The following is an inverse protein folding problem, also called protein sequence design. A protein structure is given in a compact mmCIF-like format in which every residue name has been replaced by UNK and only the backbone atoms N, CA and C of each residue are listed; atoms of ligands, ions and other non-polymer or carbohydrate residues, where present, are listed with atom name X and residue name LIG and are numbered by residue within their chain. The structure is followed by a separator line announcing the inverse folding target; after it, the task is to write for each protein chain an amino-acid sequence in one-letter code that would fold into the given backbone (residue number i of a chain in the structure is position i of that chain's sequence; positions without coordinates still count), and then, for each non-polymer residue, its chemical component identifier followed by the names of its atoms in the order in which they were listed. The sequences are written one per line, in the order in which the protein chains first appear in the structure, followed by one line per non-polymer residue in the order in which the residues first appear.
data_IF_835289834859
#
_entry.id   IF_835289834859
#
_cell.length_a   1.000
_cell.length_b   1.000
_cell.length_c   1.000
_cell.angle_alpha   90.00
_cell.angle_beta   90.00
_cell.angle_gamma   90.00
#
_symmetry.space_group_name_H-M   'P 1'
#
loop_
_entity.id
_entity.type
_entity.pdbx_description
1 polymer ?
#
# COMPACT_ATOMS: atom_id res chain seq x y z
N UNK A 1 15.09 -5.33 -8.44
CA UNK A 1 14.43 -6.18 -7.63
C UNK A 1 13.06 -4.66 -7.07
N UNK A 2 12.12 -5.29 -6.45
CA UNK A 2 10.67 -4.75 -6.19
C UNK A 2 10.41 -4.77 -5.07
N UNK A 3 11.06 -4.13 -4.47
CA UNK A 3 10.68 -3.74 -2.75
C UNK A 3 9.24 -3.15 -2.29
N UNK A 4 8.38 -3.34 -1.29
CA UNK A 4 7.56 -2.61 -1.12
C UNK A 4 8.06 -1.30 -0.56
N UNK A 5 7.54 0.25 -0.55
CA UNK A 5 8.34 1.62 -0.29
C UNK A 5 8.89 1.36 1.36
N UNK A 6 8.82 1.16 2.23
CA UNK A 6 9.27 1.31 3.39
C UNK A 6 10.24 -0.05 3.37
N UNK A 7 10.71 -0.75 2.52
CA UNK A 7 11.93 -1.44 2.65
C UNK A 7 12.59 -0.57 1.38
N UNK A 8 12.15 -0.16 1.15
CA UNK A 8 13.02 0.69 0.14
C UNK A 8 13.52 1.80 0.72
N UNK A 9 12.90 2.63 1.91
CA UNK A 9 14.05 3.41 2.52
C UNK A 9 14.96 2.75 3.63
N UNK A 10 14.62 1.83 3.53
CA UNK A 10 15.51 0.82 4.67
C UNK A 10 16.92 0.41 3.87
N UNK A 11 16.71 0.27 2.73
CA UNK A 11 17.41 -0.02 1.78
C UNK A 11 18.63 1.13 1.47
N UNK A 12 17.79 1.91 1.45
CA UNK A 12 18.47 3.83 0.84
C UNK A 12 19.10 4.06 1.65
N UNK A 13 18.86 4.10 3.38
CA UNK A 13 20.04 3.84 4.41
C UNK A 13 20.89 3.26 4.37
N UNK A 14 21.16 1.89 4.28
CA UNK A 14 21.76 0.80 4.66
C UNK A 14 22.67 0.69 2.95
N UNK A 15 22.72 1.51 1.92
CA UNK A 15 23.57 2.52 1.12
C UNK A 15 23.60 1.14 0.00
N UNK A 16 22.12 -0.07 -0.30
CA UNK A 16 22.67 -0.46 -1.25
C UNK A 16 21.91 -0.54 -2.57
N UNK A 17 21.57 0.57 -2.52
CA UNK A 17 21.01 1.21 -3.87
C UNK A 17 21.74 2.36 -4.68
N UNK A 18 22.15 1.92 -6.12
CA UNK A 18 22.36 3.31 -6.70
C UNK A 18 21.40 4.46 -6.96
N UNK A 19 21.70 5.93 -6.98
CA UNK A 19 21.16 6.55 -7.62
C UNK A 19 20.98 7.14 -8.65
N UNK A 20 19.58 7.04 -9.62
CA UNK A 20 18.97 6.41 -11.01
C UNK A 20 19.42 7.93 -11.63
N UNK A 21 20.46 7.43 -12.57
CA UNK A 21 20.60 8.40 -13.73
C UNK A 21 19.39 8.69 -14.69
N UNK A 22 18.44 9.77 -14.00
CA UNK A 22 17.31 10.30 -14.72
C UNK A 22 17.59 10.73 -16.31
N UNK A 23 18.52 10.72 -17.16
CA UNK A 23 18.97 11.00 -18.71
C UNK A 23 18.71 9.96 -19.23
N UNK A 24 18.82 8.40 -18.77
CA UNK A 24 19.03 7.31 -19.40
C UNK A 24 17.51 6.75 -19.08
N UNK A 25 16.76 7.40 -18.55
CA UNK A 25 15.20 6.84 -17.98
C UNK A 25 14.25 7.91 -19.25
N UNK A 26 13.73 7.56 -20.54
CA UNK A 26 13.39 8.53 -21.41
C UNK A 26 11.72 8.48 -21.19
N UNK A 27 11.78 7.54 -20.79
CA UNK A 27 10.10 7.61 -20.42
C UNK A 27 9.58 7.70 -18.67
N UNK A 28 10.68 8.66 -18.04
CA UNK A 28 10.77 8.61 -16.62
C UNK A 28 8.87 9.98 -16.36
N UNK A 29 8.68 10.65 -17.63
CA UNK A 29 7.99 11.85 -17.82
C UNK A 29 6.64 11.05 -17.44
N UNK A 30 6.24 9.54 -18.15
CA UNK A 30 4.66 8.67 -18.35
C UNK A 30 4.54 8.92 -16.69
N UNK A 31 5.88 8.14 -15.91
CA UNK A 31 5.13 7.72 -14.59
C UNK A 31 4.09 8.77 -14.19
N UNK A 32 3.52 8.22 -13.09
CA UNK A 32 2.19 8.68 -12.53
C UNK A 32 2.75 9.63 -11.55
N UNK A 33 2.22 11.22 -11.02
CA UNK A 33 3.10 12.19 -10.67
C UNK A 33 2.52 12.18 -9.25
N UNK A 34 1.34 11.20 -9.00
CA UNK A 34 0.89 10.76 -7.42
C UNK A 34 1.49 9.92 -6.73
N UNK A 35 1.58 9.04 -7.48
CA UNK A 35 2.80 7.66 -7.16
C UNK A 35 4.08 8.84 -7.12
N UNK A 36 4.51 9.09 -7.47
CA UNK A 36 6.36 9.68 -7.46
C UNK A 36 6.14 10.66 -6.24
N UNK A 37 4.94 11.25 -5.61
CA UNK A 37 4.89 12.05 -5.24
C UNK A 37 4.45 11.08 -3.46
N UNK A 38 4.08 10.13 -3.37
CA UNK A 38 3.61 9.10 -2.75
C UNK A 38 5.18 8.39 -2.20
N UNK A 39 5.68 8.15 -3.46
CA UNK A 39 7.00 7.52 -3.20
C UNK A 39 8.04 7.97 -2.53
N UNK A 40 8.22 9.83 -2.62
CA UNK A 40 9.17 10.81 -2.27
C UNK A 40 8.75 10.82 -0.75
N UNK A 41 7.82 9.93 -0.15
CA UNK A 41 8.05 9.72 1.69
C UNK A 41 8.94 8.62 2.22
N UNK A 42 9.40 7.92 0.48
CA UNK A 42 10.24 6.67 1.35
C UNK A 42 11.87 6.65 0.45
N UNK A 43 11.72 8.11 -0.28
CA UNK A 43 12.65 7.76 -1.41
C UNK A 43 13.04 9.73 -1.98
N UNK A 44 13.14 10.55 -0.99
CA UNK A 44 13.65 11.89 -1.23
C UNK A 44 13.93 12.38 -2.91
N UNK A 45 12.89 13.10 -3.38
CA UNK A 45 13.00 13.24 -4.72
C UNK A 45 13.01 12.18 -5.70
N UNK A 46 12.70 11.18 -5.67
CA UNK A 46 12.73 9.78 -6.25
C UNK A 46 14.06 9.52 -6.77
N UNK A 47 15.23 9.35 -5.84
CA UNK A 47 16.66 9.47 -6.50
C UNK A 47 16.59 7.85 -7.12
N UNK A 48 16.30 7.09 -6.08
CA UNK A 48 17.01 5.66 -6.10
C UNK A 48 16.07 4.55 -6.78
N UNK A 49 14.53 5.30 -6.74
CA UNK A 49 13.28 4.15 -6.82
C UNK A 49 12.51 4.45 -8.24
N UNK A 50 11.76 3.93 -8.91
CA UNK A 50 10.40 4.41 -9.34
C UNK A 50 9.53 3.53 -8.86
N UNK A 51 8.04 4.25 -9.58
CA UNK A 51 6.71 3.35 -8.68
C UNK A 51 6.60 2.28 -9.80
N UNK A 52 6.67 0.90 -9.74
CA UNK A 52 5.89 -0.20 -10.41
C UNK A 52 4.71 -0.24 -10.04
N UNK A 53 3.95 -0.92 -9.35
CA UNK A 53 2.38 -1.08 -9.19
C UNK A 53 2.45 -0.72 -7.23
N UNK A 54 0.66 -0.22 -7.38
CA UNK A 54 0.02 -0.38 -5.69
C UNK A 54 -0.72 -0.81 -5.26
N UNK A 55 -0.99 -0.80 -4.94
CA UNK A 55 -2.04 -2.25 -4.10
C UNK A 55 -2.87 -1.31 -2.89
N UNK A 56 -3.81 -1.53 -2.16
CA UNK A 56 -4.43 -1.69 -1.36
C UNK A 56 -4.67 -2.82 -0.43
N UNK A 57 -4.32 -3.11 1.08
CA UNK A 57 -5.49 -3.92 1.78
C UNK A 57 -5.92 -4.06 1.91
N UNK A 58 -6.90 -4.95 1.91
CA UNK A 58 -8.27 -5.41 2.29
C UNK A 58 -9.23 -6.87 2.78
N UNK A 59 -9.86 -6.66 3.53
CA UNK A 59 -10.46 -8.25 3.20
C UNK A 59 -11.60 -8.25 2.68
N UNK A 60 -11.81 -9.93 2.02
CA UNK A 60 -13.09 -10.31 1.91
C UNK A 60 -14.18 -10.80 2.81
N UNK A 61 -15.11 -10.91 2.74
CA UNK A 61 -16.22 -11.82 3.56
C UNK A 61 -17.67 -11.97 2.50
N UNK A 62 -17.89 -12.74 3.11
CA UNK A 62 -19.38 -13.59 2.77
C UNK A 62 -20.00 -12.95 3.24
N UNK A 63 -20.70 -12.01 2.05
CA UNK A 63 -22.34 -10.90 2.43
C UNK A 63 -23.32 -11.78 3.11
N UNK A 64 -23.58 -12.83 2.85
CA UNK A 64 -24.74 -13.75 3.15
C UNK A 64 -24.32 -14.30 5.14
N UNK A 65 -23.41 -14.89 5.06
CA UNK A 65 -23.29 -15.27 6.26
C UNK A 65 -22.71 -14.10 7.21
N UNK A 66 -22.54 -12.96 6.91
CA UNK A 66 -22.23 -11.31 7.74
C UNK A 66 -23.77 -10.81 8.05
N UNK A 67 -24.12 -11.05 7.28
CA UNK A 67 -25.44 -10.20 7.52
C UNK A 67 -26.75 -11.39 8.21
N UNK A 68 -26.81 -12.79 8.21
CA UNK A 68 -26.93 -13.93 8.86
C UNK A 68 -26.64 -13.19 10.77
N UNK A 69 -25.51 -13.35 10.82
CA UNK A 69 -25.07 -13.34 12.02
C UNK A 69 -25.53 -11.72 12.84
N UNK A 70 -25.46 -10.86 11.82
CA UNK A 70 -25.15 -9.19 12.14
C UNK A 70 -25.61 -8.61 11.08
N UNK A 71 -27.26 -8.29 11.21
CA UNK A 71 -27.58 -7.42 9.64
C UNK A 71 -27.61 -6.34 9.47
N UNK A 72 -26.81 -5.51 10.64
CA UNK A 72 -26.16 -4.49 10.86
C UNK A 72 -25.01 -4.37 11.06
N UNK A 73 -24.31 -5.08 10.09
CA UNK A 73 -22.71 -5.36 10.21
C UNK A 73 -21.50 -4.16 9.76
N UNK A 74 -20.97 -3.38 9.84
CA UNK A 74 -20.15 -2.40 9.57
C UNK A 74 -19.26 -2.92 8.36
N UNK A 75 -19.60 -3.42 7.57
CA UNK A 75 -18.65 -3.73 5.80
C UNK A 75 -18.44 -3.08 5.15
N UNK A 76 -18.36 -1.72 5.58
CA UNK A 76 -17.59 -0.59 5.15
C UNK A 76 -16.55 -0.27 5.94
N UNK A 77 -16.53 -1.15 6.63
CA UNK A 77 -15.28 -0.69 8.10
C UNK A 77 -14.50 -1.54 8.58
N UNK A 78 -13.05 -1.27 8.81
CA UNK A 78 -12.23 -2.28 9.70
C UNK A 78 -12.87 -2.65 10.72
N UNK A 79 -13.63 -1.88 11.73
CA UNK A 79 -14.36 -2.25 12.55
C UNK A 79 -15.20 -3.85 12.59
N UNK A 80 -15.40 -4.64 11.49
CA UNK A 80 -15.54 -5.51 11.14
C UNK A 80 -14.86 -6.67 11.55
N UNK A 81 -13.30 -6.50 11.77
CA UNK A 81 -12.43 -7.37 12.41
C UNK A 81 -12.12 -6.85 13.27
N UNK A 82 -12.24 -5.54 13.96
CA UNK A 82 -11.08 -5.27 14.81
C UNK A 82 -11.56 -4.35 16.34
N UNK A 83 -13.17 -4.69 16.13
CA UNK A 83 -14.56 -4.11 17.17
C UNK A 83 -14.73 -5.02 18.01
N UNK A 84 -13.64 -5.45 19.46
CA UNK A 84 -14.58 -6.57 19.83
C UNK A 84 -16.13 -6.75 20.54
N UNK A 85 -16.96 -5.74 20.11
CA UNK A 85 -18.40 -6.07 20.11
C UNK A 85 -18.61 -6.53 19.16
N UNK A 86 -18.34 -6.06 17.25
CA UNK A 86 -18.61 -6.57 16.60
C UNK A 86 -17.62 -8.25 16.38
N UNK A 87 -16.74 -8.50 16.77
CA UNK A 87 -16.26 -9.80 16.19
C UNK A 87 -17.06 -10.73 16.89
N UNK A 88 -17.60 -10.17 18.30
CA UNK A 88 -18.17 -11.35 19.10
C UNK A 88 -19.49 -11.96 18.73
N UNK A 89 -19.84 -11.29 17.56
CA UNK A 89 -20.90 -11.85 16.56
C UNK A 89 -20.48 -13.00 15.63
N UNK A 90 -19.56 -13.32 15.35
CA UNK A 90 -18.89 -14.21 14.92
C UNK A 90 -17.97 -15.41 15.22
N UNK A 91 -18.13 -15.69 16.57
CA UNK A 91 -17.59 -16.49 17.53
C UNK A 91 -18.66 -17.82 16.82
#
# INVERSE_FOLDING_TARGET
VVPTANFVARQIQAGVFQPLDRSLLTNYANLDPTMLKTLAAYDPDNRYAVPYLWSTTGFGYNVAKVRERMPDAPVDSWRLLFDPAVVAHFK
#
